data_IF_794566709003
#
_entry.id   IF_794566709003
#
_cell.length_a   1.000
_cell.length_b   1.000
_cell.length_c   1.000
_cell.angle_alpha   90.00
_cell.angle_beta   90.00
_cell.angle_gamma   90.00
#
_symmetry.space_group_name_H-M   'P 1'
#
loop_
_entity.id
_entity.type
_entity.pdbx_description
1 polymer ?
#
# COMPACT_ATOMS: atom_id res chain seq x y z
N UNK A 1 19.58 10.14 -1.06
CA UNK A 1 18.61 8.79 -1.07
C UNK A 1 17.42 9.08 -0.04
N UNK A 2 17.38 9.18 1.42
CA UNK A 2 16.38 9.82 2.45
C UNK A 2 15.89 11.21 1.98
N UNK A 3 16.87 12.17 1.81
CA UNK A 3 16.21 13.52 1.49
C UNK A 3 15.56 13.41 0.35
N UNK A 4 16.06 12.64 -0.68
CA UNK A 4 15.40 12.93 -2.27
C UNK A 4 13.44 12.45 -1.62
N UNK A 5 13.43 11.44 -1.18
CA UNK A 5 12.32 11.07 -0.81
C UNK A 5 11.39 11.53 -0.28
N UNK A 6 11.99 12.74 0.96
CA UNK A 6 11.01 13.46 1.62
C UNK A 6 10.57 14.60 0.28
N UNK A 7 11.56 15.11 -0.51
CA UNK A 7 10.99 16.19 -2.11
C UNK A 7 9.66 15.64 -1.92
N UNK A 8 9.05 14.22 -2.09
CA UNK A 8 7.72 14.17 -2.97
C UNK A 8 6.81 14.73 -1.57
N UNK A 9 6.81 15.23 -1.02
CA UNK A 9 5.95 15.37 0.19
C UNK A 9 4.66 15.93 -0.22
N UNK A 10 4.70 16.74 -1.15
CA UNK A 10 3.17 17.66 -2.02
C UNK A 10 2.61 16.41 -2.81
N UNK A 11 3.27 15.91 -3.39
CA UNK A 11 2.71 14.15 -4.47
C UNK A 11 1.74 13.67 -3.28
N UNK A 12 2.55 12.75 -2.39
CA UNK A 12 2.20 12.52 -1.81
C UNK A 12 0.93 12.86 -0.40
N UNK A 13 0.99 14.41 -0.15
CA UNK A 13 -0.37 15.14 0.10
C UNK A 13 -1.61 15.19 -0.72
N UNK A 14 -1.08 14.91 -2.07
CA UNK A 14 -2.15 14.85 -3.24
C UNK A 14 -2.64 13.23 -3.47
N UNK A 15 -1.72 12.39 -3.37
CA UNK A 15 -2.29 10.81 -2.98
C UNK A 15 -3.15 10.76 -1.92
N UNK A 16 -3.14 11.09 -0.56
CA UNK A 16 -4.00 11.28 0.46
C UNK A 16 -5.07 11.82 -0.14
N UNK A 17 -5.29 12.63 -0.92
CA UNK A 17 -6.66 13.45 -0.84
C UNK A 17 -7.48 12.49 -1.79
N UNK A 18 -7.15 11.87 -2.56
CA UNK A 18 -7.67 10.45 -3.44
C UNK A 18 -8.22 9.85 -2.44
N UNK A 19 -7.27 9.45 -1.23
CA UNK A 19 -7.89 7.91 -0.45
C UNK A 19 -8.26 8.45 0.74
N UNK A 20 -9.10 9.85 1.12
CA UNK A 20 -9.34 10.38 2.54
C UNK A 20 -10.75 10.22 2.46
N UNK A 21 -11.94 9.10 1.66
CA UNK A 21 -12.90 9.03 1.62
C UNK A 21 -12.92 7.32 1.85
N UNK A 22 -11.75 7.12 1.64
CA UNK A 22 -12.11 5.65 1.49
C UNK A 22 -11.92 4.64 2.71
N UNK A 23 -12.54 3.84 2.79
CA UNK A 23 -12.78 3.08 4.06
C UNK A 23 -12.02 1.77 4.30
N UNK A 24 -11.20 1.51 3.14
CA UNK A 24 -10.26 0.33 3.55
C UNK A 24 -8.84 0.49 2.24
N UNK A 25 -8.08 0.12 2.72
CA UNK A 25 -6.68 0.41 1.67
C UNK A 25 -5.89 -1.26 2.02
N UNK A 26 -6.03 -1.87 0.12
CA UNK A 26 -4.86 -3.07 0.15
C UNK A 26 -3.70 -2.59 -0.07
N UNK A 27 -2.76 -2.82 0.46
CA UNK A 27 -1.13 -2.39 0.41
C UNK A 27 -0.23 -4.35 -0.12
N UNK A 28 0.04 -4.13 -1.26
CA UNK A 28 1.22 -5.71 -1.75
C UNK A 28 2.47 -5.03 -1.86
N UNK A 29 2.92 -5.74 -1.20
CA UNK A 29 4.13 -6.01 -1.66
C UNK A 29 5.02 -7.42 -1.43
N UNK A 30 6.10 -7.98 -2.25
CA UNK A 30 6.71 -9.06 -2.41
C UNK A 30 8.29 -9.17 -2.09
N UNK A 31 8.98 -10.36 -1.27
CA UNK A 31 10.59 -10.41 -1.49
C UNK A 31 10.55 -9.27 -0.03
N UNK A 32 11.68 -8.55 -0.30
CA UNK A 32 11.68 -8.04 0.58
C UNK A 32 11.01 -6.57 0.88
N UNK A 33 10.17 -6.18 -0.13
CA UNK A 33 8.91 -5.53 0.24
C UNK A 33 7.92 -5.80 0.91
N UNK A 34 7.48 -6.92 1.46
CA UNK A 34 7.00 -7.36 2.05
C UNK A 34 6.30 -6.80 3.41
N UNK A 35 7.46 -6.62 3.86
CA UNK A 35 7.42 -6.40 5.64
C UNK A 35 7.32 -4.36 5.18
N UNK A 36 7.89 -3.63 4.11
CA UNK A 36 7.07 -2.10 3.55
C UNK A 36 6.06 -2.34 3.67
N UNK A 37 4.97 -3.62 2.92
CA UNK A 37 3.65 -3.55 2.52
C UNK A 37 2.80 -3.61 4.16
N UNK A 38 3.07 -4.42 5.03
CA UNK A 38 2.74 -5.01 6.21
C UNK A 38 2.89 -3.65 7.13
N UNK A 39 4.18 -2.44 7.06
CA UNK A 39 4.32 -1.67 8.04
C UNK A 39 3.57 -0.37 7.44
N UNK A 40 3.75 -0.11 6.20
CA UNK A 40 2.41 0.85 5.21
C UNK A 40 1.33 0.63 6.20
N UNK A 41 0.38 -0.81 5.70
CA UNK A 41 -0.78 -1.02 6.13
C UNK A 41 -0.91 -0.93 8.28
N UNK A 42 0.41 -0.68 8.50
CA UNK A 42 -0.42 -0.40 10.18
C UNK A 42 -0.19 1.13 10.50
N UNK A 43 0.76 1.78 9.60
CA UNK A 43 0.73 3.23 9.91
C UNK A 43 -0.73 3.92 9.61
N UNK A 44 -1.21 2.90 8.17
CA UNK A 44 -2.01 4.03 8.01
C UNK A 44 -3.33 3.41 8.94
N UNK A 45 -3.69 2.18 9.58
CA UNK A 45 -4.78 1.80 10.54
C UNK A 45 -4.27 2.63 11.49
N UNK A 46 -3.20 3.16 12.19
CA UNK A 46 -3.15 4.00 13.80
C UNK A 46 -3.29 5.17 12.94
N UNK A 47 -2.84 5.90 12.27
CA UNK A 47 -2.71 7.12 12.20
C UNK A 47 -4.22 7.57 11.88
N UNK A 48 -4.69 7.03 10.30
CA UNK A 48 -5.81 7.30 9.53
C UNK A 48 -6.82 6.72 9.86
N UNK A 49 -7.04 5.74 11.06
CA UNK A 49 -7.90 4.39 11.36
C UNK A 49 -8.53 4.09 10.46
N UNK A 50 -7.81 3.73 8.80
CA UNK A 50 -8.73 3.24 7.86
C UNK A 50 -8.32 1.96 8.19
N UNK A 51 -9.29 0.97 7.79
CA UNK A 51 -8.71 -0.36 7.33
C UNK A 51 -7.65 -0.58 6.70
N UNK A 52 -6.60 -0.63 6.84
CA UNK A 52 -5.49 -1.50 6.07
C UNK A 52 -4.79 -2.55 6.16
N UNK A 53 -4.29 -3.18 5.26
CA UNK A 53 -3.76 -4.54 5.22
C UNK A 53 -3.07 -4.62 4.55
N UNK A 54 -1.83 -5.12 4.96
CA UNK A 54 -0.66 -5.53 3.91
C UNK A 54 -0.35 -6.85 3.72
N UNK A 55 -0.40 -7.51 2.51
CA UNK A 55 -0.37 -8.85 1.94
C UNK A 55 0.84 -8.83 1.23
N UNK A 56 0.99 -10.18 1.06
CA UNK A 56 1.91 -10.80 0.19
C UNK A 56 1.66 -11.16 -1.11
N UNK A 57 2.23 -9.92 -2.14
CA UNK A 57 1.81 -10.21 -3.66
C UNK A 57 1.63 -11.47 -4.42
N UNK A 58 1.96 -12.89 -3.68
CA UNK A 58 1.59 -14.29 -3.97
C UNK A 58 0.59 -14.44 -4.01
N UNK A 59 -0.05 -13.81 -3.11
CA UNK A 59 -1.34 -14.74 -1.56
C UNK A 59 -2.41 -14.13 -2.84
N UNK A 60 -2.39 -13.13 -3.57
CA UNK A 60 -3.17 -12.22 -4.27
C UNK A 60 -4.40 -13.22 -5.09
N UNK A 61 -4.28 -14.44 -5.59
CA UNK A 61 -5.27 -14.86 -6.17
C UNK A 61 -5.41 -16.12 -5.44
N UNK A 62 -5.15 -16.05 -4.43
CA UNK A 62 -5.70 -17.28 -3.50
C UNK A 62 -7.00 -16.77 -2.40
N UNK A 63 -7.30 -16.03 -2.94
CA UNK A 63 -8.32 -14.97 -2.10
C UNK A 63 -8.44 -13.68 -2.33
N UNK A 64 -7.41 -13.12 -2.01
CA UNK A 64 -7.17 -11.26 -1.87
C UNK A 64 -7.91 -10.68 -3.41
N UNK A 65 -7.56 -11.42 -4.14
CA UNK A 65 -8.67 -10.90 -5.39
C UNK A 65 -10.17 -10.86 -5.34
N UNK A 66 -11.05 -11.72 -4.64
CA UNK A 66 -12.34 -11.78 -4.06
C UNK A 66 -12.33 -10.49 -3.76
N UNK A 67 -11.42 -9.51 -3.12
CA UNK A 67 -11.94 -8.44 -2.60
C UNK A 67 -11.89 -7.20 -3.60
N UNK A 68 -11.27 -7.30 -4.40
CA UNK A 68 -11.10 -6.25 -5.16
C UNK A 68 -12.04 -5.84 -6.25
N UNK A 69 -12.75 -4.71 -6.38
CA UNK A 69 -13.43 -3.97 -6.64
C UNK A 69 -13.36 -2.38 -7.55
N UNK A 70 -14.26 -2.07 -8.35
CA UNK A 70 -13.45 -0.77 -8.67
C UNK A 70 -13.49 0.53 -7.76
N UNK A 71 -13.57 0.27 -6.89
CA UNK A 71 -13.80 1.21 -5.67
C UNK A 71 -12.52 0.95 -4.82
N UNK A 72 -12.50 -0.27 -4.25
CA UNK A 72 -11.13 -0.47 -3.22
C UNK A 72 -9.92 0.19 -3.71
N UNK A 73 -9.33 0.93 -3.20
CA UNK A 73 -7.93 1.64 -3.31
C UNK A 73 -6.83 0.44 -3.24
N UNK A 74 -6.13 0.23 -3.85
CA UNK A 74 -4.86 -0.71 -3.93
C UNK A 74 -3.52 -0.37 -4.16
N UNK A 75 -2.64 -0.06 -2.92
CA UNK A 75 -0.92 0.15 -3.18
C UNK A 75 -0.42 -0.97 -3.53
N UNK A 76 0.76 -1.14 -4.65
CA UNK A 76 1.44 -1.78 -4.81
C UNK A 76 3.22 -1.36 -4.93
N UNK A 77 3.94 -2.19 -3.68
CA UNK A 77 5.50 -1.83 -3.97
C UNK A 77 5.74 -2.85 -5.19
N UNK A 78 6.80 -2.44 -6.22
CA UNK A 78 7.33 -2.78 -7.02
C UNK A 78 8.62 -2.15 -7.17
N UNK A 79 9.55 -2.44 -6.16
CA UNK A 79 11.00 -2.15 -6.66
C UNK A 79 11.42 -3.24 -7.89
N UNK A 80 12.45 -2.71 -8.60
CA UNK A 80 13.63 -3.49 -9.44
C UNK A 80 14.27 -4.33 -8.69
N UNK A 81 14.22 -5.41 -8.26
CA UNK A 81 14.71 -6.55 -7.64
C UNK A 81 14.90 -8.11 -8.15
N UNK A 82 15.36 -9.25 -7.49
CA UNK A 82 14.83 -10.58 -8.15
C UNK A 82 13.67 -10.98 -8.37
N UNK A 83 12.37 -10.10 -7.67
CA UNK A 83 10.92 -10.60 -7.64
C UNK A 83 10.46 -9.73 -8.71
N UNK A 84 10.57 -8.52 -9.48
CA UNK A 84 10.54 -7.83 -10.39
C UNK A 84 11.04 -7.69 -11.40
#
# INVERSE_FOLDING_TARGET
KVREVLQLDDEMKDLAKLLMDEQSLLMFGRGYNYATALEGALKVKEVALMHSEGMLAGEMKHGPLALVDETLPIVVIATRDACF
#
